data_IF_312449002812
#
_entry.id   IF_312449002812
#
_cell.length_a   1.000
_cell.length_b   1.000
_cell.length_c   1.000
_cell.angle_alpha   90.00
_cell.angle_beta   90.00
_cell.angle_gamma   90.00
#
_symmetry.space_group_name_H-M   'P 1'
#
loop_
_entity.id
_entity.type
_entity.pdbx_description
1 polymer ?
#
# COMPACT_ATOMS: atom_id res chain seq x y z
N UNK A 1 -18.00 -27.35 15.63
CA UNK A 1 -16.87 -26.52 15.12
C UNK A 1 -16.95 -25.86 14.36
N UNK A 2 -17.32 -24.07 14.74
CA UNK A 2 -16.76 -23.61 13.56
C UNK A 2 -16.81 -22.16 13.88
N UNK A 3 -15.56 -22.39 15.02
CA UNK A 3 -14.46 -21.09 15.54
C UNK A 3 -13.47 -21.08 14.42
N UNK A 4 -12.97 -22.34 14.00
CA UNK A 4 -11.63 -21.93 13.06
C UNK A 4 -10.80 -21.45 12.17
N UNK A 5 -12.30 -21.12 11.24
CA UNK A 5 -12.16 -20.08 9.92
C UNK A 5 -12.06 -18.78 10.48
N UNK A 6 -12.10 -18.20 11.25
CA UNK A 6 -12.20 -16.57 11.77
C UNK A 6 -10.90 -16.00 12.14
N UNK A 7 -9.64 -17.05 12.36
CA UNK A 7 -8.34 -16.71 12.84
C UNK A 7 -7.29 -16.29 12.09
N UNK A 8 -7.53 -17.10 10.23
CA UNK A 8 -6.81 -16.59 9.55
C UNK A 8 -7.25 -14.96 8.75
N UNK A 9 -8.24 -15.10 9.05
CA UNK A 9 -8.37 -13.72 8.21
C UNK A 9 -8.36 -11.93 8.49
N UNK A 10 -7.43 -12.22 10.76
CA UNK A 10 -7.64 -11.43 11.45
C UNK A 10 -5.61 -10.50 11.16
N UNK A 11 -4.79 -11.23 10.15
CA UNK A 11 -3.98 -10.64 9.96
C UNK A 11 -3.45 -9.58 8.37
N UNK A 12 -4.54 -9.19 8.07
CA UNK A 12 -4.63 -8.18 7.34
C UNK A 12 -4.77 -7.04 8.14
N UNK A 13 -3.59 -6.92 9.52
CA UNK A 13 -3.46 -5.51 9.85
C UNK A 13 -3.09 -4.82 8.69
N UNK A 14 -3.50 -3.96 8.45
CA UNK A 14 -3.17 -2.53 7.19
C UNK A 14 -1.86 -1.78 7.56
N UNK A 15 -0.77 -2.58 6.69
CA UNK A 15 0.56 -2.06 6.92
C UNK A 15 0.39 -0.49 6.35
N UNK A 16 0.16 0.68 6.96
CA UNK A 16 -0.05 1.85 6.78
C UNK A 16 1.23 2.81 6.23
N UNK A 17 2.55 1.57 5.43
CA UNK A 17 3.66 2.01 5.25
C UNK A 17 3.65 3.05 4.41
N UNK A 18 2.40 4.04 3.90
CA UNK A 18 3.49 5.30 3.06
C UNK A 18 2.45 6.54 3.04
N UNK A 19 2.02 6.25 4.60
CA UNK A 19 0.94 7.35 4.72
C UNK A 19 1.48 8.80 4.62
N UNK A 20 2.39 8.85 4.91
CA UNK A 20 3.22 10.06 5.09
C UNK A 20 4.38 10.54 3.72
N UNK A 21 4.10 9.66 2.78
CA UNK A 21 4.97 10.09 1.62
C UNK A 21 4.08 10.43 0.56
N UNK A 22 4.83 11.34 -0.33
CA UNK A 22 4.43 12.07 -1.17
C UNK A 22 4.83 11.90 -2.75
N UNK A 23 4.05 11.98 -3.64
CA UNK A 23 4.59 12.36 -4.84
C UNK A 23 5.66 12.95 -5.51
N UNK A 24 6.93 13.03 -6.27
CA UNK A 24 7.33 14.03 -6.52
C UNK A 24 7.64 14.00 -8.00
N UNK A 25 7.36 15.29 -8.70
CA UNK A 25 7.41 14.88 -10.21
C UNK A 25 8.38 16.30 -10.87
N UNK A 26 9.17 16.00 -11.84
CA UNK A 26 10.14 16.59 -12.31
C UNK A 26 10.07 16.42 -13.76
N UNK A 27 9.89 17.63 -14.98
CA UNK A 27 9.99 17.29 -16.12
C UNK A 27 10.38 18.56 -16.97
N UNK A 28 11.65 18.50 -17.31
CA UNK A 28 12.23 19.60 -18.46
C UNK A 28 12.21 19.49 -19.71
N UNK A 29 12.05 20.33 -20.42
CA UNK A 29 12.14 20.20 -22.13
C UNK A 29 14.21 20.07 -22.31
N UNK A 30 14.79 19.96 -21.18
CA UNK A 30 16.25 19.62 -21.53
C UNK A 30 16.48 18.39 -20.67
N UNK A 31 17.50 17.90 -21.01
CA UNK A 31 17.99 16.21 -21.12
C UNK A 31 18.62 16.56 -19.56
N UNK A 32 17.96 15.59 -18.32
CA UNK A 32 18.25 15.54 -16.93
C UNK A 32 19.00 14.55 -16.85
N UNK A 33 20.35 14.54 -16.35
CA UNK A 33 20.88 13.08 -16.30
C UNK A 33 21.00 12.88 -14.55
N UNK A 34 19.76 12.17 -14.29
CA UNK A 34 19.86 11.58 -12.71
C UNK A 34 19.80 9.85 -12.71
N UNK A 35 20.21 9.24 -11.59
CA UNK A 35 20.73 7.42 -11.70
C UNK A 35 19.71 7.57 -10.31
N UNK A 36 18.46 8.19 -10.45
CA UNK A 36 17.59 7.77 -9.30
C UNK A 36 16.27 6.57 -9.60
N UNK A 37 15.89 5.82 -9.18
CA UNK A 37 15.20 4.47 -9.39
C UNK A 37 13.66 4.92 -8.90
N UNK A 38 12.65 4.77 -9.86
CA UNK A 38 10.90 5.02 -9.24
C UNK A 38 10.57 4.83 -7.84
N UNK A 39 11.26 4.03 -7.23
CA UNK A 39 11.02 3.73 -5.54
C UNK A 39 11.34 4.99 -4.45
N UNK A 40 10.85 4.34 -3.38
CA UNK A 40 10.77 5.37 -2.34
C UNK A 40 12.25 6.42 -2.53
N UNK A 41 12.09 7.34 -1.54
CA UNK A 41 13.58 8.50 -1.61
C UNK A 41 13.09 9.03 -0.19
N UNK A 42 14.20 9.60 0.49
CA UNK A 42 14.31 10.40 1.74
C UNK A 42 13.90 12.08 0.91
N UNK A 43 13.25 12.82 1.74
CA UNK A 43 13.20 14.31 0.86
C UNK A 43 14.56 15.31 0.75
N UNK A 44 15.42 14.72 1.78
CA UNK A 44 16.90 15.09 1.57
C UNK A 44 17.74 14.55 0.46
N UNK A 45 17.72 12.89 -0.36
CA UNK A 45 17.80 12.80 -1.06
C UNK A 45 18.14 13.25 -2.65
N UNK A 46 16.29 13.92 -2.02
CA UNK A 46 15.45 14.72 -3.55
C UNK A 46 16.11 15.98 -3.71
N UNK A 47 16.43 16.39 -2.66
CA UNK A 47 16.95 18.05 -2.54
C UNK A 47 18.29 18.39 -3.14
N UNK A 48 19.20 17.07 -2.76
CA UNK A 48 20.58 16.85 -3.01
C UNK A 48 20.61 16.82 -4.32
N UNK A 49 19.93 15.70 -4.98
CA UNK A 49 19.55 16.04 -6.35
C UNK A 49 19.13 16.76 -7.62
N UNK A 50 18.23 17.65 -6.55
CA UNK A 50 17.59 18.85 -7.05
C UNK A 50 18.59 19.68 -7.36
N UNK A 51 19.48 20.09 -6.32
CA UNK A 51 20.28 20.70 -6.33
C UNK A 51 21.46 20.64 -7.62
N UNK A 52 22.02 19.39 -7.50
CA UNK A 52 22.78 18.88 -8.74
C UNK A 52 22.13 19.58 -9.78
N UNK A 53 20.74 18.79 -10.19
CA UNK A 53 20.21 19.39 -11.62
C UNK A 53 20.28 21.18 -11.15
N UNK A 54 19.65 21.67 -11.19
CA UNK A 54 19.50 23.22 -10.82
C UNK A 54 21.04 23.91 -10.77
N UNK A 55 22.47 23.46 -10.17
CA UNK A 55 23.57 24.29 -10.44
C UNK A 55 23.45 23.90 -12.06
N UNK A 56 22.97 23.84 -12.98
CA UNK A 56 23.69 23.54 -14.01
C UNK A 56 22.85 24.36 -15.03
N UNK A 57 22.04 25.13 -14.49
CA UNK A 57 20.69 25.97 -14.59
C UNK A 57 19.86 25.78 -16.55
N UNK A 58 19.12 24.21 -16.18
CA UNK A 58 18.95 23.80 -17.80
C UNK A 58 18.40 24.35 -18.62
N UNK A 59 17.49 25.21 -18.04
CA UNK A 59 16.39 25.93 -18.38
C UNK A 59 15.72 27.71 -17.92
N UNK A 60 15.74 28.00 -18.65
CA UNK A 60 15.74 29.92 -18.29
C UNK A 60 13.78 29.94 -17.91
N UNK A 61 12.41 29.17 -17.46
CA UNK A 61 11.47 29.20 -17.12
C UNK A 61 11.31 27.73 -16.28
N UNK A 62 11.25 28.18 -14.69
CA UNK A 62 10.56 27.30 -13.66
C UNK A 62 9.43 27.33 -13.71
N UNK A 63 8.43 26.08 -13.43
CA UNK A 63 7.27 25.91 -12.89
C UNK A 63 7.00 25.03 -11.48
N UNK A 64 6.75 25.99 -10.54
CA UNK A 64 7.11 25.66 -9.38
C UNK A 64 5.28 25.68 -8.55
N UNK A 65 5.31 23.80 -8.91
CA UNK A 65 3.33 23.38 -8.59
C UNK A 65 3.75 22.81 -7.01
N UNK A 66 2.42 23.01 -6.19
CA UNK A 66 2.56 22.76 -4.86
C UNK A 66 0.46 22.20 -4.72
N UNK A 67 0.52 20.76 -4.71
CA UNK A 67 -0.85 20.35 -4.76
C UNK A 67 -0.72 19.86 -2.88
N UNK A 68 -1.71 20.85 -1.99
CA UNK A 68 -1.57 19.91 -1.00
C UNK A 68 -2.19 18.56 -1.01
N UNK A 69 -1.70 17.60 0.32
CA UNK A 69 -2.01 16.23 0.23
C UNK A 69 -2.17 15.50 -0.26
N UNK A 70 -1.69 15.47 -1.77
CA UNK A 70 -1.49 14.89 -3.13
C UNK A 70 -0.86 13.36 -2.35
N UNK A 71 -1.23 12.16 -2.82
CA UNK A 71 -0.55 10.98 -2.48
C UNK A 71 -0.21 9.85 -3.88
N UNK A 72 0.59 9.43 -4.02
CA UNK A 72 0.40 9.22 -5.50
C UNK A 72 -0.60 8.19 -5.93
N UNK A 73 -1.51 7.33 -4.88
CA UNK A 73 -2.36 6.35 -5.49
C UNK A 73 -3.44 8.14 -5.90
N UNK A 74 -3.36 8.84 -5.85
CA UNK A 74 -4.52 10.21 -6.86
C UNK A 74 -4.32 10.11 -7.77
N UNK A 75 -2.61 10.12 -8.29
CA UNK A 75 -2.18 10.25 -9.94
C UNK A 75 -2.27 8.79 -10.40
N UNK A 76 -2.95 7.99 -9.92
CA UNK A 76 -2.80 6.34 -10.65
C UNK A 76 -3.83 6.17 -11.68
N UNK A 77 -5.20 7.12 -11.17
CA UNK A 77 -6.17 7.49 -11.85
C UNK A 77 -5.68 8.30 -12.99
N UNK A 78 -6.50 7.49 -14.21
CA UNK A 78 -5.65 8.15 -15.67
C UNK A 78 -6.85 9.40 -16.20
N UNK A 79 -7.87 9.28 -15.40
CA UNK A 79 -8.81 10.47 -15.49
C UNK A 79 -9.00 11.76 -14.49
N UNK A 80 -7.97 11.26 -13.43
CA UNK A 80 -7.87 12.59 -12.55
C UNK A 80 -6.75 13.88 -12.81
N UNK A 81 -6.05 13.54 -13.47
CA UNK A 81 -5.02 14.37 -14.00
C UNK A 81 -4.62 14.02 -15.39
N UNK A 82 -5.31 14.17 -16.34
CA UNK A 82 -4.98 13.97 -17.88
C UNK A 82 -4.11 14.82 -18.81
N UNK A 83 -4.22 16.43 -18.36
CA UNK A 83 -2.79 17.95 -18.70
C UNK A 83 -1.79 17.06 -18.37
N UNK A 84 -1.90 16.82 -16.73
CA UNK A 84 -0.16 16.77 -16.14
C UNK A 84 0.21 15.50 -17.29
N UNK A 85 -0.62 14.29 -17.00
CA UNK A 85 0.19 13.14 -17.68
C UNK A 85 0.34 13.59 -19.57
N UNK A 86 -0.44 14.07 -19.70
CA UNK A 86 -0.34 15.08 -21.59
C UNK A 86 0.96 15.58 -21.61
N UNK A 87 0.91 16.56 -20.74
CA UNK A 87 2.63 16.93 -20.92
C UNK A 87 3.72 16.35 -20.59
N UNK A 88 3.69 15.33 -19.43
CA UNK A 88 4.95 14.08 -19.41
C UNK A 88 4.99 13.81 -20.39
N UNK A 89 4.21 13.19 -21.32
CA UNK A 89 4.16 12.33 -22.59
C UNK A 89 4.79 13.09 -23.57
N UNK A 90 4.59 14.94 -23.42
CA UNK A 90 4.90 15.65 -24.75
C UNK A 90 6.54 15.34 -25.26
N UNK A 91 6.17 15.53 -26.94
CA UNK A 91 7.56 15.55 -26.99
C UNK A 91 8.37 16.48 -27.12
N UNK A 92 8.32 17.34 -26.67
CA UNK A 92 9.24 18.25 -26.83
C UNK A 92 10.08 18.57 -24.84
N UNK A 93 9.52 17.01 -24.47
CA UNK A 93 10.06 16.68 -22.91
C UNK A 93 10.95 15.90 -22.69
N UNK A 94 12.75 16.09 -22.79
CA UNK A 94 13.37 15.42 -22.75
C UNK A 94 14.05 14.66 -21.56
N UNK A 95 13.97 14.88 -20.55
CA UNK A 95 14.15 15.13 -18.85
C UNK A 95 13.11 14.73 -17.91
N UNK A 96 13.11 13.53 -17.39
CA UNK A 96 11.87 13.28 -16.53
C UNK A 96 12.62 12.95 -14.94
N UNK A 97 11.94 13.04 -13.83
CA UNK A 97 12.57 12.35 -12.79
C UNK A 97 10.94 12.44 -12.13
N UNK A 98 10.39 11.11 -12.18
CA UNK A 98 9.04 10.88 -11.60
C UNK A 98 9.88 9.87 -9.77
N UNK A 99 9.08 10.35 -8.96
CA UNK A 99 9.88 10.00 -7.54
C UNK A 99 8.10 9.53 -6.99
N UNK A 100 7.97 7.97 -6.96
CA UNK A 100 6.52 8.10 -6.53
C UNK A 100 6.37 8.20 -4.84
N UNK A 101 6.83 8.04 -3.95
CA UNK A 101 7.15 7.85 -2.45
C UNK A 101 8.37 8.97 -1.98
N UNK A 102 7.97 10.45 -1.70
CA UNK A 102 8.93 11.01 -0.87
C UNK A 102 8.75 10.99 0.68
N UNK A 103 9.77 10.43 1.30
CA UNK A 103 9.62 10.08 3.15
C UNK A 103 10.49 11.77 3.25
N UNK A 104 9.70 12.19 4.31
CA UNK A 104 9.77 13.32 5.36
C UNK A 104 8.95 14.38 4.84
N UNK A 105 9.90 15.67 5.29
CA UNK A 105 9.52 16.70 5.22
C UNK A 105 8.54 17.06 3.50
N UNK A 106 8.11 17.47 3.43
CA UNK A 106 7.63 18.43 1.73
C UNK A 106 8.80 19.29 1.65
N UNK A 107 8.67 18.94 0.55
CA UNK A 107 10.22 19.87 -0.16
C UNK A 107 9.72 21.74 -0.52
N UNK A 108 10.12 22.34 0.21
CA UNK A 108 9.63 23.72 0.66
C UNK A 108 9.85 24.38 -0.90
N UNK A 109 8.48 25.18 -1.86
CA UNK A 109 8.98 25.57 -2.32
C UNK A 109 9.34 27.32 -2.70
N UNK A 110 8.76 27.51 -1.33
CA UNK A 110 9.50 28.84 -1.43
C UNK A 110 11.04 28.97 -0.97
N UNK A 111 11.47 28.29 0.13
CA UNK A 111 13.22 28.13 -0.15
C UNK A 111 13.71 27.97 -1.37
N UNK A 112 13.00 27.05 -2.36
CA UNK A 112 13.30 26.80 -3.53
C UNK A 112 13.56 27.61 -4.55
N UNK A 113 12.26 28.74 -4.90
CA UNK A 113 12.48 29.66 -5.36
C UNK A 113 13.91 30.52 -5.41
N UNK A 114 14.18 31.25 -4.34
CA UNK A 114 15.15 32.11 -4.11
C UNK A 114 16.32 31.26 -4.64
N UNK A 115 16.46 29.47 -3.92
CA UNK A 115 17.71 28.62 -4.58
C UNK A 115 18.04 28.57 -5.85
N UNK A 116 17.25 28.23 -6.63
CA UNK A 116 16.63 28.15 -8.15
C UNK A 116 17.58 29.58 -8.71
N UNK A 117 17.25 30.33 -8.55
CA UNK A 117 17.61 32.25 -8.81
C UNK A 117 18.88 32.18 -8.71
N UNK A 118 19.71 32.14 -7.11
CA UNK A 118 20.98 31.81 -7.12
C UNK A 118 21.60 31.11 -7.67
N UNK A 119 21.48 29.98 -8.19
CA UNK A 119 21.79 29.08 -8.23
C UNK A 119 22.22 29.57 -10.13
N UNK A 120 21.41 29.85 -10.84
CA UNK A 120 21.16 30.15 -12.10
C UNK A 120 22.06 31.06 -12.78
N UNK A 121 21.87 32.16 -11.54
CA UNK A 121 22.94 33.64 -11.22
C UNK A 121 24.20 32.99 -11.22
N UNK A 122 24.89 32.22 -10.65
CA UNK A 122 26.21 31.86 -10.60
C UNK A 122 26.44 30.97 -11.83
N UNK A 123 25.74 30.22 -12.54
CA UNK A 123 25.74 29.54 -13.64
C UNK A 123 26.11 30.68 -15.06
N UNK A 124 25.66 32.04 -14.61
CA UNK A 124 25.50 33.48 -15.62
C UNK A 124 24.15 32.98 -16.52
N UNK A 125 23.28 32.58 -16.03
CA UNK A 125 21.86 33.24 -16.23
C UNK A 125 21.17 34.20 -15.04
N UNK A 126 21.05 35.37 -15.13
CA UNK A 126 20.78 36.45 -14.15
C UNK A 126 18.98 36.80 -14.67
N UNK A 127 18.57 36.45 -15.60
CA UNK A 127 16.85 36.91 -15.58
C UNK A 127 16.31 35.72 -15.81
N UNK A 128 16.60 34.43 -14.83
CA UNK A 128 15.59 33.13 -14.91
C UNK A 128 13.90 33.76 -13.91
N UNK A 129 12.76 32.88 -14.90
CA UNK A 129 11.50 33.45 -14.10
C UNK A 129 11.24 31.89 -13.59
N UNK A 130 10.77 32.14 -12.35
CA UNK A 130 11.01 31.14 -11.29
C UNK A 130 9.62 31.80 -10.55
N UNK A 131 8.26 30.96 -11.22
CA UNK A 131 6.75 30.62 -11.06
C UNK A 131 6.51 29.78 -10.47
N UNK A 132 5.46 29.92 -8.99
CA UNK A 132 4.89 29.16 -7.66
C UNK A 132 3.64 28.94 -8.52
N UNK A 133 2.96 27.78 -8.72
CA UNK A 133 1.63 27.88 -8.49
C UNK A 133 0.95 26.52 -7.49
N UNK A 134 0.75 27.26 -6.49
CA UNK A 134 -0.08 26.80 -5.39
C UNK A 134 -1.22 26.25 -6.36
N UNK A 135 -2.02 24.93 -6.20
CA UNK A 135 -3.21 24.46 -6.43
C UNK A 135 -4.12 24.07 -4.98
N UNK A 136 -5.27 23.87 -5.37
CA UNK A 136 -5.97 23.45 -4.50
C UNK A 136 -6.11 22.20 -3.07
N UNK A 137 -6.16 22.81 -2.06
CA UNK A 137 -6.03 20.54 -1.58
C UNK A 137 -6.21 19.96 -1.75
N UNK A 138 -6.37 18.53 -2.03
CA UNK A 138 -6.94 17.60 -1.86
C UNK A 138 -7.62 17.71 0.30
N UNK A 139 -8.67 16.98 -0.50
CA UNK A 139 -9.31 16.39 0.55
C UNK A 139 -8.64 15.40 1.81
N UNK A 140 -8.29 16.18 3.10
CA UNK A 140 -7.81 15.17 3.97
C UNK A 140 -8.71 13.93 4.47
N UNK A 141 -8.39 12.95 5.02
CA UNK A 141 -8.67 11.43 5.10
C UNK A 141 -10.42 11.72 5.72
N UNK A 142 -11.16 11.13 5.02
CA UNK A 142 -12.75 11.49 5.03
C UNK A 142 -13.64 12.17 4.14
N UNK A 143 -12.72 12.31 2.91
CA UNK A 143 -13.35 12.47 2.23
C UNK A 143 -14.05 12.05 0.84
N UNK A 144 -14.72 11.92 0.23
CA UNK A 144 -15.53 10.71 -0.89
C UNK A 144 -14.17 11.23 -2.16
N UNK A 145 -13.83 9.63 -2.31
CA UNK A 145 -13.59 9.46 -3.52
C UNK A 145 -13.68 9.90 -4.59
N UNK A 146 -15.23 10.06 -4.95
CA UNK A 146 -15.30 11.41 -5.64
C UNK A 146 -14.81 12.65 -5.90
N UNK A 147 -14.94 13.40 -4.49
CA UNK A 147 -14.77 14.48 -4.24
C UNK A 147 -13.23 14.63 -4.60
N UNK A 148 -12.18 13.83 -3.71
CA UNK A 148 -11.07 14.01 -4.15
C UNK A 148 -11.09 14.10 -5.96
N UNK A 149 -11.31 12.63 -6.62
CA UNK A 149 -11.15 13.45 -8.17
C UNK A 149 -11.40 14.72 -8.77
N UNK A 150 -12.76 14.87 -8.17
CA UNK A 150 -13.32 16.67 -8.37
C UNK A 150 -12.53 17.21 -8.60
N UNK A 151 -11.75 17.68 -7.29
CA UNK A 151 -10.55 18.50 -7.21
C UNK A 151 -9.36 18.81 -7.94
N UNK A 152 -9.14 17.25 -8.23
CA UNK A 152 -7.51 17.25 -8.97
C UNK A 152 -8.01 17.43 -9.96
N UNK A 153 -9.21 16.84 -10.75
CA UNK A 153 -9.57 17.36 -12.10
C UNK A 153 -9.47 18.94 -12.20
N UNK A 154 -10.23 19.56 -11.34
CA UNK A 154 -10.35 21.17 -12.03
C UNK A 154 -8.61 21.75 -11.67
N UNK A 155 -8.10 21.33 -10.36
CA UNK A 155 -6.82 21.51 -10.54
C UNK A 155 -5.56 21.24 -11.73
N UNK A 156 -6.20 19.99 -12.25
CA UNK A 156 -5.60 19.61 -13.93
C UNK A 156 -5.77 20.61 -14.49
N UNK A 157 -6.74 20.98 -14.87
CA UNK A 157 -7.45 21.83 -15.67
C UNK A 157 -6.44 23.08 -15.38
N UNK A 158 -6.55 23.69 -14.64
CA UNK A 158 -5.67 25.09 -13.90
C UNK A 158 -4.46 24.59 -14.58
N UNK A 159 -3.94 23.53 -13.75
CA UNK A 159 -2.26 23.20 -14.13
C UNK A 159 -2.27 23.24 -16.15
N UNK A 160 -2.84 23.09 -16.32
CA UNK A 160 -2.95 22.75 -17.64
C UNK A 160 -3.03 23.98 -18.90
N UNK A 161 -3.84 24.99 -18.27
CA UNK A 161 -3.51 26.28 -18.77
C UNK A 161 -2.52 27.23 -18.74
N UNK A 162 -1.84 26.53 -17.64
CA UNK A 162 -0.40 27.18 -17.44
C UNK A 162 1.06 26.64 -18.03
N UNK A 163 0.59 25.00 -17.78
CA UNK A 163 1.78 24.39 -18.84
C UNK A 163 1.35 24.70 -20.24
N UNK A 164 0.07 25.24 -20.67
CA UNK A 164 0.02 25.47 -22.27
C UNK A 164 0.68 26.81 -23.02
N UNK A 165 0.82 27.80 -21.71
CA UNK A 165 1.51 28.85 -21.84
C UNK A 165 3.20 29.00 -21.31
N UNK A 166 3.36 27.80 -20.91
CA UNK A 166 4.83 27.58 -20.71
C UNK A 166 5.16 26.56 -22.24
N UNK A 167 4.34 25.62 -22.41
CA UNK A 167 5.23 25.26 -23.62
C UNK A 167 5.15 25.99 -24.95
N UNK A 168 4.63 27.19 -25.17
CA UNK A 168 4.43 28.19 -25.90
C UNK A 168 5.35 29.10 -25.44
N UNK A 169 6.22 29.00 -24.63
CA UNK A 169 7.13 29.94 -24.35
C UNK A 169 8.68 29.76 -24.29
N UNK A 170 8.95 28.74 -24.91
CA UNK A 170 10.12 28.11 -24.69
C UNK A 170 10.38 26.86 -24.52
N UNK A 171 12.02 27.27 -24.01
CA UNK A 171 12.54 26.46 -22.25
C UNK A 171 11.88 26.35 -21.00
N UNK A 172 11.55 25.24 -20.60
CA UNK A 172 10.79 24.89 -18.87
C UNK A 172 11.46 23.69 -18.75
N UNK A 173 11.23 24.38 -17.17
CA UNK A 173 11.41 23.32 -15.98
C UNK A 173 9.96 23.16 -15.04
N UNK A 174 9.46 22.06 -15.06
CA UNK A 174 8.23 21.83 -14.22
C UNK A 174 8.60 20.91 -13.28
N UNK A 175 8.75 21.52 -11.76
CA UNK A 175 8.45 20.60 -10.52
C UNK A 175 7.28 20.88 -9.86
N UNK A 176 6.70 19.43 -9.95
CA UNK A 176 5.08 18.54 -8.78
C UNK A 176 5.45 18.41 -7.73
N UNK A 177 4.68 18.54 -6.39
CA UNK A 177 5.17 18.57 -5.45
C UNK A 177 3.60 18.21 -4.67
N UNK A 178 3.66 17.20 -3.45
CA UNK A 178 2.42 17.93 -3.06
C UNK A 178 2.38 18.22 -1.78
N UNK A 179 2.74 19.37 -1.89
CA UNK A 179 3.21 20.54 -0.99
C UNK A 179 3.05 20.06 0.78
N UNK A 180 2.88 21.32 1.05
CA UNK A 180 3.09 21.37 3.54
C UNK A 180 1.47 20.64 3.28
N UNK A 181 1.69 19.72 4.53
CA UNK A 181 -0.24 18.92 4.41
C UNK A 181 -0.93 19.97 4.89
N UNK A 182 -2.30 20.12 4.86
CA UNK A 182 -3.06 21.71 5.16
C UNK A 182 -4.17 20.61 5.50
N UNK A 183 -4.71 20.38 6.94
CA UNK A 183 -6.05 19.65 7.43
C UNK A 183 -6.99 20.91 7.33
N UNK A 184 -7.94 20.69 6.29
CA UNK A 184 -9.25 21.39 6.03
C UNK A 184 -9.52 20.74 7.23
N UNK A 185 -10.12 21.41 8.71
CA UNK A 185 -10.68 20.88 9.40
C UNK A 185 -9.85 21.16 11.13
N UNK A 186 -9.20 22.71 11.65
CA UNK A 186 -8.63 22.88 12.76
C UNK A 186 -7.26 21.87 12.92
N UNK A 187 -6.32 23.09 13.34
CA UNK A 187 -5.44 22.42 14.01
C UNK A 187 -4.53 21.29 14.11
N UNK A 188 -4.18 20.80 13.19
CA UNK A 188 -3.60 20.10 13.55
C UNK A 188 -1.87 20.27 12.81
N UNK A 189 -1.25 20.75 12.78
CA UNK A 189 0.15 20.94 12.65
C UNK A 189 0.51 19.90 12.78
N UNK A 190 1.46 19.34 11.73
CA UNK A 190 2.47 18.19 11.79
C UNK A 190 2.87 17.45 12.44
N UNK A 191 1.76 16.53 13.10
CA UNK A 191 2.17 15.17 13.61
C UNK A 191 2.53 14.44 12.86
N UNK A 192 3.53 13.88 12.33
CA UNK A 192 4.42 12.73 11.81
C UNK A 192 3.29 11.39 12.70
N UNK A 193 2.34 10.53 11.78
CA UNK A 193 2.16 9.26 12.56
C UNK A 193 2.70 8.65 13.23
N UNK A 194 2.28 8.79 14.68
CA UNK A 194 2.58 8.14 15.69
C UNK A 194 1.57 6.45 15.50
N UNK A 195 2.34 5.51 14.96
CA UNK A 195 1.33 4.24 15.27
C UNK A 195 1.02 3.57 16.93
N UNK A 196 -0.35 4.49 16.98
CA UNK A 196 -1.02 3.78 17.96
C UNK A 196 -1.82 2.45 17.68
N UNK A 197 -0.72 1.81 17.84
CA UNK A 197 -1.25 0.08 17.86
C UNK A 197 -2.22 -0.35 19.27
N UNK A 198 -3.43 -0.13 18.79
CA UNK A 198 -4.25 -0.80 20.16
C UNK A 198 -3.39 -1.88 20.20
N UNK A 199 -2.67 -2.42 21.24
CA UNK A 199 -2.08 -3.42 21.68
C UNK A 199 -2.92 -4.28 22.10
N UNK A 200 -3.76 -5.11 21.46
CA UNK A 200 -4.26 -6.61 22.13
C UNK A 200 -4.14 -7.72 22.16
N UNK A 201 -2.36 -7.52 22.01
CA UNK A 201 -1.11 -8.78 22.21
C UNK A 201 -0.27 -8.35 21.75
N UNK A 202 0.73 -8.33 22.64
CA UNK A 202 2.10 -8.28 22.83
C UNK A 202 2.39 -9.57 22.11
N UNK A 203 2.94 -9.51 21.02
CA UNK A 203 3.55 -10.74 20.38
C UNK A 203 4.72 -10.16 19.70
N UNK A 204 5.62 -10.52 21.00
CA UNK A 204 7.38 -10.32 20.31
C UNK A 204 7.55 -11.58 19.55
N UNK A 205 7.69 -10.72 18.19
CA UNK A 205 8.41 -11.68 17.22
C UNK A 205 9.78 -11.61 17.54
N UNK A 206 10.57 -12.68 18.38
CA UNK A 206 11.75 -13.08 18.41
C UNK A 206 12.58 -12.99 16.99
N UNK A 207 12.91 -12.35 16.31
CA UNK A 207 13.59 -12.21 15.18
C UNK A 207 15.13 -12.95 15.81
N UNK A 208 14.76 -14.50 14.97
CA UNK A 208 15.83 -15.01 15.11
C UNK A 208 16.77 -14.71 13.96
N UNK A 209 18.11 -13.63 14.59
CA UNK A 209 18.97 -13.66 13.68
C UNK A 209 19.87 -14.88 14.19
N UNK A 210 19.51 -15.87 13.83
CA UNK A 210 20.89 -17.05 13.95
C UNK A 210 21.89 -16.51 12.54
N UNK A 211 22.39 -16.46 13.58
CA UNK A 211 24.28 -15.85 13.30
C UNK A 211 24.50 -16.95 12.42
N UNK A 212 24.97 -16.77 11.16
CA UNK A 212 25.78 -17.82 10.08
C UNK A 212 27.20 -17.92 10.75
N UNK A 213 26.75 -18.79 11.48
CA UNK A 213 27.90 -19.80 12.81
C UNK A 213 28.99 -20.64 11.59
N UNK A 214 29.53 -20.79 11.03
CA UNK A 214 30.39 -22.38 10.55
C UNK A 214 29.87 -23.50 11.52
N UNK A 215 29.63 -24.65 10.56
CA UNK A 215 29.55 -25.67 11.13
C UNK A 215 30.71 -26.34 11.54
N UNK A 216 31.05 -26.72 12.51
CA UNK A 216 31.80 -27.51 13.25
C UNK A 216 31.09 -28.81 14.15
N UNK A 217 31.85 -30.39 13.76
CA UNK A 217 31.24 -31.45 14.47
C UNK A 217 31.11 -31.24 15.86
N UNK A 218 30.25 -31.30 16.19
CA UNK A 218 29.43 -31.57 17.57
C UNK A 218 28.58 -32.94 17.44
N UNK A 219 28.66 -33.67 18.56
CA UNK A 219 27.50 -34.43 19.15
C UNK A 219 25.89 -33.81 19.11
N UNK A 220 24.91 -33.77 18.69
CA UNK A 220 23.75 -33.23 18.68
C UNK A 220 23.16 -33.25 19.85
N UNK A 221 23.72 -32.65 21.26
CA UNK A 221 22.73 -32.41 22.59
C UNK A 221 21.50 -32.16 22.78
N UNK A 222 20.80 -31.85 21.71
CA UNK A 222 19.06 -31.00 21.68
C UNK A 222 18.73 -31.83 22.31
N UNK A 223 17.40 -31.23 22.82
CA UNK A 223 16.69 -31.95 23.73
C UNK A 223 15.64 -32.69 22.76
N UNK A 224 14.97 -33.94 22.84
CA UNK A 224 14.06 -35.08 21.85
C UNK A 224 13.85 -34.04 21.25
N UNK A 225 12.66 -33.11 22.02
CA UNK A 225 11.38 -32.45 21.27
C UNK A 225 12.18 -32.11 19.79
N UNK A 226 13.92 -30.83 20.09
CA UNK A 226 14.08 -30.41 19.00
C UNK A 226 14.83 -31.32 17.90
N UNK A 227 15.31 -32.65 18.35
CA UNK A 227 15.81 -33.41 17.17
C UNK A 227 14.80 -34.12 16.42
N UNK A 228 13.56 -34.28 17.21
CA UNK A 228 12.47 -35.21 16.33
C UNK A 228 11.72 -34.45 16.42
N UNK A 229 10.92 -34.46 15.02
CA UNK A 229 9.80 -33.72 14.45
C UNK A 229 8.54 -35.06 14.81
N UNK A 230 8.22 -35.24 16.32
CA UNK A 230 7.21 -35.94 15.99
C UNK A 230 5.85 -36.21 15.44
N UNK A 231 5.09 -34.62 15.16
CA UNK A 231 4.18 -34.07 14.93
C UNK A 231 4.60 -33.57 13.12
N UNK A 232 4.47 -34.41 12.29
CA UNK A 232 4.96 -34.15 10.92
C UNK A 232 3.72 -33.84 10.65
N UNK A 233 3.76 -32.57 9.87
CA UNK A 233 2.00 -32.23 9.34
C UNK A 233 1.47 -33.83 8.65
N UNK A 234 2.05 -34.08 7.64
CA UNK A 234 1.27 -35.49 7.56
C UNK A 234 0.58 -36.25 8.26
N UNK A 235 1.64 -36.54 9.26
CA UNK A 235 1.10 -37.81 10.31
C UNK A 235 0.04 -36.72 11.44
N UNK A 236 -0.36 -35.41 11.51
CA UNK A 236 -1.15 -34.70 11.97
C UNK A 236 -2.55 -35.00 11.23
N UNK A 237 -2.40 -34.08 10.07
CA UNK A 237 -3.59 -34.05 8.93
C UNK A 237 -3.98 -36.13 9.22
N UNK A 238 -3.31 -37.39 9.09
CA UNK A 238 -3.83 -38.06 8.97
C UNK A 238 -4.56 -39.11 10.13
N UNK A 239 -4.15 -38.31 11.30
CA UNK A 239 -4.41 -38.59 12.61
C UNK A 239 -5.98 -37.78 12.51
N UNK A 240 -6.05 -36.45 12.57
CA UNK A 240 -7.00 -35.77 12.65
C UNK A 240 -8.39 -36.20 11.37
N UNK A 241 -7.86 -36.88 9.86
CA UNK A 241 -8.73 -37.47 9.37
C UNK A 241 -9.57 -38.75 9.55
N UNK A 242 -8.65 -39.55 10.62
CA UNK A 242 -8.79 -41.00 10.77
C UNK A 242 -9.77 -40.87 12.19
N UNK A 243 -9.61 -39.97 12.81
CA UNK A 243 -10.84 -39.05 13.98
C UNK A 243 -12.36 -39.11 13.15
N UNK A 244 -12.34 -38.48 11.94
CA UNK A 244 -13.56 -38.37 11.77
C UNK A 244 -13.91 -39.30 10.85
N UNK A 245 -13.25 -40.26 10.39
CA UNK A 245 -13.80 -41.42 9.59
C UNK A 245 -14.39 -42.48 11.20
N UNK A 246 -13.61 -42.68 12.07
CA UNK A 246 -13.94 -43.23 13.39
C UNK A 246 -15.39 -42.47 13.80
N UNK A 247 -15.13 -41.49 13.68
CA UNK A 247 -16.64 -40.79 14.30
C UNK A 247 -17.99 -41.03 13.46
N UNK A 248 -17.55 -41.04 12.17
CA UNK A 248 -18.89 -41.60 11.35
C UNK A 248 -19.23 -43.20 11.21
N UNK A 249 -17.91 -44.05 11.53
CA UNK A 249 -18.05 -45.02 11.52
C UNK A 249 -18.81 -45.86 12.65
N UNK A 250 -18.53 -44.85 14.48
CA UNK A 250 -19.28 -45.41 15.23
C UNK A 250 -20.73 -44.83 14.98
N UNK A 251 -21.41 -44.12 14.50
CA UNK A 251 -22.88 -43.50 14.30
C UNK A 251 -23.28 -44.68 13.08
N UNK A 252 -22.42 -45.16 12.08
CA UNK A 252 -23.11 -46.64 11.44
C UNK A 252 -23.10 -47.56 12.33
N UNK A 253 -22.26 -48.17 12.98
CA UNK A 253 -22.45 -49.24 14.10
C UNK A 253 -23.19 -49.33 14.90
N UNK A 254 -23.71 -48.21 15.41
CA UNK A 254 -24.73 -48.17 16.73
C UNK A 254 -26.01 -47.93 15.83
N UNK A 255 -25.96 -47.38 14.51
CA UNK A 255 -27.46 -47.23 13.50
C UNK A 255 -27.68 -49.03 12.84
N UNK A 256 -26.56 -49.73 12.70
CA UNK A 256 -26.99 -51.37 12.30
C UNK A 256 -27.36 -52.12 13.96
N UNK A 257 -26.95 -51.80 15.01
CA UNK A 257 -26.96 -52.42 16.43
C UNK A 257 -29.07 -52.40 16.93
N UNK A 258 -29.11 -50.86 16.28
CA UNK A 258 -30.56 -50.55 16.18
C UNK A 258 -31.12 -51.30 15.70
N UNK A 259 -31.18 -51.75 14.60
CA UNK A 259 -32.29 -52.78 14.02
C UNK A 259 -32.89 -53.98 14.79
N UNK A 260 -33.88 -54.05 15.09
CA UNK A 260 -34.47 -54.77 15.83
C UNK A 260 -35.66 -55.68 14.48
N UNK A 261 -35.75 -56.58 14.84
CA UNK A 261 -36.81 -57.60 13.67
C UNK A 261 -38.28 -57.38 14.82
N UNK A 262 -39.25 -57.47 14.24
CA UNK A 262 -40.48 -57.45 14.74
C UNK A 262 -40.94 -58.35 14.57
N UNK A 263 -40.47 -59.17 15.54
CA UNK A 263 -40.96 -60.48 15.73
C UNK A 263 -42.92 -61.13 16.00
N UNK A 264 -42.87 -59.69 16.66
CA UNK A 264 -45.15 -59.64 16.76
C UNK A 264 -45.27 -59.77 15.28
N UNK A 265 -45.30 -59.62 14.21
CA UNK A 265 -45.55 -59.37 12.75
C UNK A 265 -45.70 -60.89 12.54
N UNK A 266 -44.71 -61.98 12.87
CA UNK A 266 -44.78 -63.23 12.66
C UNK A 266 -45.68 -64.11 13.51
N UNK A 267 -46.38 -63.28 14.79
CA UNK A 267 -47.22 -63.87 15.63
C UNK A 267 -48.86 -63.82 15.48
N UNK A 268 -49.14 -65.19 15.70
CA UNK A 268 -50.28 -65.98 15.40
C UNK A 268 -51.61 -64.87 14.87
N UNK A 269 -51.49 -63.71 16.16
CA UNK A 269 -52.72 -62.81 16.56
C UNK A 269 -53.20 -61.72 15.80
N UNK A 270 -51.85 -61.72 14.50
CA UNK A 270 -52.33 -60.73 13.10
C UNK A 270 -52.69 -61.24 12.24
N UNK A 271 -52.83 -62.52 12.10
CA UNK A 271 -53.30 -62.98 10.57
C UNK A 271 -55.16 -62.85 10.74
N UNK A 272 -55.48 -62.95 9.44
CA UNK A 272 -56.63 -62.80 8.85
C UNK A 272 -57.81 -63.65 9.96
N UNK A 273 -57.10 -64.60 10.57
CA UNK A 273 -57.97 -64.76 11.74
C UNK A 273 -58.46 -64.36 13.10
N UNK A 274 -57.52 -63.16 13.64
CA UNK A 274 -58.04 -62.52 14.39
C UNK A 274 -59.12 -61.61 14.47
N UNK A 275 -59.28 -60.65 13.26
CA UNK A 275 -60.30 -59.88 12.96
C UNK A 275 -61.63 -60.60 13.33
N UNK A 276 -61.88 -61.90 13.67
CA UNK A 276 -63.25 -62.23 13.90
C UNK A 276 -63.67 -62.49 15.33
N UNK A 277 -63.12 -62.21 16.56
CA UNK A 277 -63.16 -62.21 17.75
C UNK A 277 -63.64 -60.98 18.26
N UNK A 278 -63.80 -59.66 17.69
CA UNK A 278 -64.16 -58.72 17.91
C UNK A 278 -65.56 -58.11 17.59
N UNK A 279 -66.20 -58.85 16.88
CA UNK A 279 -67.84 -58.66 16.50
C UNK A 279 -68.75 -59.79 17.83
#
# INVERSE_FOLDING_TARGET
MRLSVAAVAASCATAHAFVNTSPFILFSTSKITTSLSDELHSSKTVQADLDSIISSCPTERYLLVSQPNLNVANLAFSTAAPKLQAALAAPEVQGRLTISEVAGSPIDLHTLSPRIRAACTAAGKPTVSVETLDLEALPASGGSFQHIVDVLRVSDEDLGLVLHQYAAAGDFTVLYTAGSRTATGGHIEGKPYEAEFRDTTHQELKRQLSSIARRANETDNRPLFEKYQFFTPGIFMVLVSLLILFSILSVGISALGSLEVPYGAFDKENGPAAQKKQQ
#
